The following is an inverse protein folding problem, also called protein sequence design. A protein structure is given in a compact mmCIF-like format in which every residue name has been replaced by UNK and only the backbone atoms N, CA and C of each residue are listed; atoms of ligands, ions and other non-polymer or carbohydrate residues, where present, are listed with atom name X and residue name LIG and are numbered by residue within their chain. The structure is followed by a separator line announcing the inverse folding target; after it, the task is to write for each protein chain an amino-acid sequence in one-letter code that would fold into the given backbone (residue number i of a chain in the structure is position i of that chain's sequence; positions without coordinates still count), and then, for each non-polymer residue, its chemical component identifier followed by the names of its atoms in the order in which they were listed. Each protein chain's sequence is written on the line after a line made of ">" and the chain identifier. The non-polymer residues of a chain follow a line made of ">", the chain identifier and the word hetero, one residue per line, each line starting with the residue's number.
data_IF_352554635414
#
_entry.id   IF_352554635414
#
_cell.length_a   1.000
_cell.length_b   1.000
_cell.length_c   1.000
_cell.angle_alpha   90.00
_cell.angle_beta   90.00
_cell.angle_gamma   90.00
#
_symmetry.space_group_name_H-M   'P 1'
#
loop_
_entity.id
_entity.type
_entity.pdbx_description
1 polymer ?
#
# COMPACT_ATOMS: atom_id res chain seq x y z
N UNK A 1 -55.33 40.55 5.06
CA UNK A 1 -53.94 41.37 4.73
C UNK A 1 -53.23 40.88 6.34
N UNK A 2 -52.57 40.24 6.39
CA UNK A 2 -51.13 40.24 7.62
C UNK A 2 -49.99 39.37 7.11
N UNK A 3 -48.92 39.67 6.69
CA UNK A 3 -47.64 39.17 6.33
C UNK A 3 -47.33 37.77 6.85
N UNK A 4 -46.65 36.53 5.86
CA UNK A 4 -45.39 35.71 6.52
C UNK A 4 -44.80 36.25 6.50
N UNK A 5 -43.94 35.87 7.18
CA UNK A 5 -41.93 35.93 7.11
C UNK A 5 -41.41 34.96 8.14
N UNK A 6 -41.25 33.93 7.67
CA UNK A 6 -40.25 32.36 7.21
C UNK A 6 -38.89 33.16 7.60
N UNK A 7 -37.94 33.35 8.47
CA UNK A 7 -37.01 32.97 8.56
C UNK A 7 -35.80 32.22 8.54
N UNK A 8 -35.53 31.49 6.85
CA UNK A 8 -34.64 30.52 7.71
C UNK A 8 -33.16 31.18 7.53
N UNK A 9 -32.82 30.50 8.71
CA UNK A 9 -31.48 30.73 8.72
C UNK A 9 -30.28 29.70 7.73
N UNK A 10 -29.40 30.22 6.78
CA UNK A 10 -28.76 29.45 5.93
C UNK A 10 -27.48 29.62 6.87
N UNK A 11 -27.09 28.61 7.43
CA UNK A 11 -25.76 28.16 7.92
C UNK A 11 -24.92 27.57 6.74
N UNK A 12 -23.98 28.65 6.31
CA UNK A 12 -22.89 28.41 5.68
C UNK A 12 -22.03 27.35 6.29
N UNK A 13 -21.86 26.36 5.91
CA UNK A 13 -21.08 25.30 6.28
C UNK A 13 -19.69 25.81 5.64
N UNK A 14 -18.55 26.93 6.19
CA UNK A 14 -17.19 26.74 5.49
C UNK A 14 -16.66 25.81 5.66
N UNK A 15 -16.58 24.95 4.32
CA UNK A 15 -15.48 23.69 4.45
C UNK A 15 -13.85 24.49 4.24
N UNK A 16 -13.24 24.48 4.75
CA UNK A 16 -11.70 25.05 4.78
C UNK A 16 -10.87 23.84 4.31
N UNK A 17 -11.60 23.54 3.10
CA UNK A 17 -10.14 22.92 2.41
C UNK A 17 -8.58 23.38 2.41
N UNK A 18 -8.10 22.85 3.18
CA UNK A 18 -6.34 23.08 3.50
C UNK A 18 -5.72 22.37 2.41
N UNK A 19 -5.57 22.99 1.41
CA UNK A 19 -5.27 22.35 0.13
C UNK A 19 -3.37 22.55 0.63
N UNK A 20 -2.70 22.19 1.27
CA UNK A 20 -1.83 21.37 1.09
C UNK A 20 -1.44 21.60 -0.25
N UNK A 21 -0.49 22.43 -0.54
CA UNK A 21 -0.08 22.08 -2.09
C UNK A 21 1.24 20.73 -1.37
N UNK A 22 0.75 19.71 -1.58
CA UNK A 22 1.69 18.32 -1.36
C UNK A 22 2.50 18.87 -3.16
N UNK A 23 3.81 18.96 -2.34
CA UNK A 23 4.83 18.97 -2.97
C UNK A 23 4.85 17.70 -3.73
N UNK A 24 4.97 17.31 -4.98
CA UNK A 24 4.35 16.10 -5.71
C UNK A 24 6.18 15.46 -5.78
N UNK A 25 5.89 14.25 -4.62
CA UNK A 25 7.37 13.71 -4.13
C UNK A 25 7.75 13.18 -5.51
N UNK A 26 9.12 13.27 -5.28
CA UNK A 26 9.95 12.78 -6.18
C UNK A 26 10.62 11.45 -5.44
N UNK A 27 10.83 10.14 -6.24
CA UNK A 27 11.10 8.89 -5.72
C UNK A 27 12.53 9.14 -4.64
N UNK A 28 12.28 8.59 -3.70
CA UNK A 28 13.49 8.88 -2.76
C UNK A 28 14.14 7.18 -2.20
N UNK A 29 15.36 7.15 -3.00
CA UNK A 29 15.99 5.54 -2.80
C UNK A 29 15.81 5.38 -1.32
N UNK A 30 16.02 6.13 -0.10
CA UNK A 30 16.03 5.85 1.12
C UNK A 30 14.42 5.08 1.65
N UNK A 31 13.47 5.27 0.94
CA UNK A 31 12.51 4.58 1.17
C UNK A 31 11.95 3.24 1.07
N UNK A 32 12.71 2.79 -0.08
CA UNK A 32 12.80 1.79 -0.76
C UNK A 32 13.06 0.65 0.11
N UNK A 33 11.86 -0.31 0.66
CA UNK A 33 12.46 -1.44 1.10
C UNK A 33 12.08 -2.44 0.75
N UNK A 34 13.02 -4.01 0.60
CA UNK A 34 12.78 -5.51 0.18
C UNK A 34 11.99 -6.23 1.09
N UNK A 35 10.54 -6.79 0.58
CA UNK A 35 10.15 -7.61 1.66
C UNK A 35 9.82 -8.78 1.65
N UNK A 36 10.13 -9.67 -0.12
CA UNK A 36 10.14 -10.87 0.32
C UNK A 36 10.63 -11.10 -1.32
N UNK A 37 11.52 -12.69 -1.15
CA UNK A 37 11.16 -13.35 -2.39
C UNK A 37 10.79 -14.67 -2.40
N UNK A 38 10.74 -15.47 -3.47
CA UNK A 38 9.77 -16.32 -3.77
C UNK A 38 10.65 -17.18 -5.04
N UNK A 39 11.14 -18.37 -5.04
CA UNK A 39 12.17 -18.94 -5.56
C UNK A 39 11.21 -19.53 -6.68
N UNK A 40 11.23 -19.44 -8.02
CA UNK A 40 10.75 -20.49 -9.07
C UNK A 40 12.02 -21.09 -9.80
N UNK A 41 11.59 -22.71 -8.82
CA UNK A 41 12.36 -23.68 -9.35
C UNK A 41 12.84 -23.80 -10.92
N UNK A 42 11.86 -24.13 -11.43
CA UNK A 42 11.88 -24.47 -13.11
C UNK A 42 12.85 -23.43 -13.81
N UNK A 43 12.85 -22.41 -13.15
CA UNK A 43 13.71 -20.98 -14.39
C UNK A 43 14.50 -20.57 -13.47
N UNK A 44 15.24 -21.30 -11.96
CA UNK A 44 16.11 -20.68 -11.13
C UNK A 44 16.55 -19.18 -10.97
N UNK A 45 15.27 -18.87 -10.85
CA UNK A 45 15.23 -17.04 -10.33
C UNK A 45 14.52 -16.61 -9.13
N UNK A 46 14.05 -16.13 -9.03
CA UNK A 46 13.21 -15.12 -7.80
C UNK A 46 12.67 -14.29 -8.28
N UNK A 47 10.80 -14.35 -8.02
CA UNK A 47 9.71 -13.40 -8.23
C UNK A 47 10.16 -12.42 -6.78
N UNK A 48 9.93 -11.30 -6.30
CA UNK A 48 10.32 -10.24 -5.51
C UNK A 48 9.22 -9.58 -5.40
N UNK A 49 9.09 -9.29 -4.11
CA UNK A 49 8.05 -7.82 -3.69
C UNK A 49 8.97 -6.43 -2.64
N UNK A 50 9.04 -5.51 -3.47
CA UNK A 50 9.35 -4.41 -2.46
C UNK A 50 8.52 -3.55 -2.41
N UNK A 51 8.84 -2.51 -1.73
CA UNK A 51 8.04 -1.00 -1.78
C UNK A 51 8.57 0.06 -1.33
N UNK A 52 7.89 0.57 -1.92
CA UNK A 52 8.60 2.29 -1.31
C UNK A 52 7.44 3.50 -1.80
N UNK A 53 7.95 4.59 -2.44
CA UNK A 53 7.56 6.01 -2.56
C UNK A 53 6.93 6.19 -4.31
N UNK A 54 6.27 7.24 -4.43
CA UNK A 54 6.13 7.59 -6.12
C UNK A 54 7.34 7.29 -6.69
N UNK A 55 7.41 6.45 -8.06
CA UNK A 55 8.59 6.13 -8.79
C UNK A 55 8.54 6.82 -9.74
N UNK A 56 8.74 8.37 -9.25
CA UNK A 56 8.17 10.11 -10.25
C UNK A 56 9.82 11.02 -9.95
N UNK A 57 10.26 10.88 -10.89
CA UNK A 57 11.84 11.84 -11.19
C UNK A 57 10.68 13.14 -10.77
N UNK A 58 11.63 14.30 -10.70
CA UNK A 58 11.69 15.79 -10.47
C UNK A 58 11.02 16.00 -11.65
N UNK A 59 11.65 15.78 -12.63
CA UNK A 59 11.36 15.93 -14.12
C UNK A 59 9.65 15.51 -14.47
N UNK A 60 8.85 15.04 -13.69
CA UNK A 60 7.84 14.69 -13.91
C UNK A 60 7.67 13.12 -15.21
N UNK A 61 8.84 12.41 -14.84
CA UNK A 61 9.09 11.20 -15.96
C UNK A 61 9.16 9.67 -14.54
N UNK A 62 8.46 8.93 -15.22
CA UNK A 62 8.66 7.50 -14.68
C UNK A 62 10.31 6.50 -14.46
N UNK A 63 10.86 6.77 -13.20
CA UNK A 63 11.90 6.58 -12.12
C UNK A 63 12.73 5.29 -12.58
N UNK A 64 12.41 4.92 -13.80
CA UNK A 64 12.51 3.27 -13.94
C UNK A 64 13.90 2.97 -13.67
N UNK A 65 15.55 3.67 -14.31
CA UNK A 65 16.30 3.65 -14.20
C UNK A 65 16.94 3.27 -12.35
N UNK A 66 16.35 4.52 -11.93
CA UNK A 66 16.30 4.93 -10.47
C UNK A 66 15.91 3.82 -9.47
N UNK A 67 14.52 3.58 -9.79
CA UNK A 67 13.82 2.23 -8.79
C UNK A 67 14.31 1.01 -9.27
N UNK A 68 14.98 0.62 -10.56
CA UNK A 68 15.04 -0.29 -10.41
C UNK A 68 17.08 -0.70 -10.02
N UNK A 69 17.49 1.04 -10.25
CA UNK A 69 19.23 0.49 -9.42
C UNK A 69 19.00 0.32 -7.59
N UNK A 70 18.02 0.92 -7.12
CA UNK A 70 17.74 0.47 -6.08
C UNK A 70 17.20 -0.50 -5.41
N UNK A 71 16.35 -1.17 -6.33
CA UNK A 71 15.55 -2.52 -5.96
C UNK A 71 16.70 -3.14 -5.90
N UNK A 72 17.92 -3.39 -7.05
CA UNK A 72 18.66 -4.32 -6.91
C UNK A 72 19.48 -4.26 -5.66
N UNK A 73 19.77 -2.85 -5.60
CA UNK A 73 20.62 -2.50 -4.00
C UNK A 73 19.70 -2.82 -2.70
N UNK A 74 19.21 -3.10 -2.53
CA UNK A 74 17.72 -3.44 -1.54
C UNK A 74 17.55 -5.21 -1.38
N UNK A 75 17.73 -5.46 -2.53
CA UNK A 75 17.46 -7.34 -2.78
C UNK A 75 18.63 -7.77 -2.18
N UNK A 76 19.98 -7.35 -2.79
CA UNK A 76 21.48 -7.68 -2.32
C UNK A 76 21.48 -7.64 -0.86
N UNK A 77 20.75 -6.75 -0.49
CA UNK A 77 21.84 -6.06 0.99
C UNK A 77 20.84 -6.93 1.91
N UNK A 78 19.42 -6.71 1.49
CA UNK A 78 18.95 -7.54 2.82
C UNK A 78 18.36 -9.02 2.55
N UNK A 79 18.49 -9.81 1.37
CA UNK A 79 18.67 -11.47 1.33
C UNK A 79 19.79 -11.40 0.43
N UNK A 80 20.42 -11.14 0.01
CA UNK A 80 22.04 -11.28 -1.02
C UNK A 80 20.95 -11.71 -2.44
N UNK A 81 20.39 -11.24 -2.71
CA UNK A 81 19.92 -11.74 -3.91
C UNK A 81 20.25 -10.46 -4.97
N UNK A 82 20.38 -11.60 -6.51
CA UNK A 82 20.51 -10.44 -7.32
C UNK A 82 19.16 -10.59 -8.39
N UNK A 83 18.86 -8.92 -8.40
CA UNK A 83 17.45 -8.89 -9.83
C UNK A 83 18.54 -8.68 -10.59
N UNK A 84 18.35 -9.37 -12.36
CA UNK A 84 18.67 -9.47 -13.06
C UNK A 84 18.09 -8.59 -14.14
N UNK A 85 18.97 -7.98 -15.15
CA UNK A 85 18.65 -7.23 -15.68
C UNK A 85 17.58 -7.42 -16.73
N UNK A 86 16.95 -8.37 -17.25
CA UNK A 86 15.80 -8.33 -17.56
C UNK A 86 14.30 -8.62 -16.80
N UNK A 87 13.35 -8.30 -16.43
CA UNK A 87 12.25 -8.80 -15.86
C UNK A 87 10.79 -7.69 -15.86
N UNK A 88 9.93 -8.77 -15.44
CA UNK A 88 8.43 -7.92 -15.38
C UNK A 88 8.28 -6.84 -14.26
N UNK A 89 8.20 -5.56 -14.50
CA UNK A 89 7.43 -5.03 -13.42
C UNK A 89 6.61 -5.30 -13.51
N UNK A 90 5.49 -5.06 -12.31
CA UNK A 90 4.45 -4.95 -11.63
C UNK A 90 4.65 -3.76 -10.62
N UNK A 91 4.15 -2.50 -11.45
CA UNK A 91 3.87 -1.10 -10.42
C UNK A 91 2.61 -1.19 -10.04
N UNK A 92 2.52 -1.31 -8.55
CA UNK A 92 1.43 -1.53 -7.81
C UNK A 92 1.05 -0.24 -7.06
N UNK A 93 0.37 0.61 -7.82
CA UNK A 93 -0.38 2.15 -7.31
C UNK A 93 -1.23 1.86 -6.36
N UNK A 94 -1.01 2.44 -4.93
CA UNK A 94 -2.32 2.64 -4.40
C UNK A 94 -3.00 4.16 -3.75
N UNK A 95 -2.46 4.91 -5.04
CA UNK A 95 -3.10 6.22 -5.19
C UNK A 95 -4.44 6.61 -5.36
N UNK A 96 -4.76 7.64 -5.12
CA UNK A 96 -6.26 8.00 -4.86
C UNK A 96 -6.57 8.91 -6.28
N UNK A 97 -7.29 9.12 -6.37
CA UNK A 97 -8.00 9.92 -7.64
C UNK A 97 -7.57 11.61 -7.81
N UNK A 98 -7.16 12.00 -6.83
CA UNK A 98 -6.83 13.15 -6.91
C UNK A 98 -5.37 13.41 -6.78
N UNK A 99 -4.52 12.32 -7.45
CA UNK A 99 -3.27 11.91 -7.58
C UNK A 99 -3.07 11.80 -8.69
N UNK A 100 -4.05 12.09 -9.60
CA UNK A 100 -4.22 11.61 -11.03
C UNK A 100 -2.97 12.41 -12.32
N UNK A 101 -2.38 13.72 -12.07
CA UNK A 101 -1.60 13.78 -12.77
C UNK A 101 -0.33 13.09 -12.68
N UNK A 102 0.23 12.10 -11.63
CA UNK A 102 1.06 11.35 -10.95
C UNK A 102 0.42 9.80 -11.19
N UNK A 103 -0.11 9.71 -11.79
CA UNK A 103 -1.27 7.81 -11.93
C UNK A 103 -0.62 7.83 -13.74
N UNK A 104 -1.35 9.10 -14.22
CA UNK A 104 -0.76 8.80 -15.61
C UNK A 104 0.50 9.26 -15.96
N UNK A 105 1.36 9.19 -15.70
CA UNK A 105 3.23 9.48 -15.77
C UNK A 105 3.15 7.76 -15.63
N UNK A 106 2.81 7.38 -14.91
CA UNK A 106 2.99 5.46 -14.75
C UNK A 106 2.79 4.59 -15.52
N UNK A 107 1.03 5.28 -15.84
CA UNK A 107 0.41 4.43 -17.03
C UNK A 107 0.96 5.10 -18.56
N UNK A 108 1.23 5.84 -18.95
CA UNK A 108 1.88 6.60 -20.15
C UNK A 108 2.88 5.63 -20.21
N UNK A 109 4.07 5.52 -19.34
CA UNK A 109 5.07 5.11 -19.81
C UNK A 109 4.81 3.08 -19.38
N UNK A 110 4.10 2.50 -18.85
CA UNK A 110 3.46 1.07 -18.77
C UNK A 110 3.08 0.95 -20.31
N UNK A 111 2.38 1.79 -20.84
CA UNK A 111 1.59 1.85 -22.41
C UNK A 111 2.35 1.88 -23.51
N UNK A 112 3.74 2.72 -23.00
CA UNK A 112 4.63 2.77 -23.81
C UNK A 112 5.58 1.59 -24.09
N UNK A 113 5.76 1.06 -23.26
CA UNK A 113 6.56 0.07 -22.69
C UNK A 113 6.18 -0.95 -22.28
N UNK A 114 5.60 -1.93 -22.85
CA UNK A 114 4.75 -3.27 -22.18
C UNK A 114 5.35 -4.28 -21.62
N UNK A 115 6.72 -4.18 -22.60
CA UNK A 115 7.45 -5.48 -22.18
C UNK A 115 7.99 -5.70 -20.86
N UNK A 116 8.42 -4.04 -20.56
CA UNK A 116 9.20 -3.68 -19.04
C UNK A 116 8.29 -3.79 -17.91
N UNK A 117 6.63 -4.30 -18.03
CA UNK A 117 5.79 -4.37 -16.99
C UNK A 117 4.43 -4.04 -17.83
N UNK A 118 3.82 -3.69 -16.48
CA UNK A 118 2.22 -3.04 -16.30
C UNK A 118 2.34 -2.29 -14.81
N UNK A 119 1.25 -1.43 -15.10
CA UNK A 119 0.81 -0.59 -13.49
C UNK A 119 -1.06 -1.01 -13.45
N UNK A 120 -0.68 -1.43 -12.53
CA UNK A 120 -1.99 -1.27 -11.58
C UNK A 120 -2.24 -0.49 -10.44
N UNK A 121 -3.64 -0.11 -10.74
CA UNK A 121 -4.35 0.61 -8.91
C UNK A 121 -5.09 0.33 -8.75
N UNK A 122 -4.68 0.18 -7.10
CA UNK A 122 -5.75 -0.41 -6.11
C UNK A 122 -6.31 0.79 -5.10
N UNK A 123 -7.20 1.67 -5.34
CA UNK A 123 -7.49 2.54 -4.42
C UNK A 123 -7.33 1.99 -3.02
N UNK A 124 -6.44 2.90 -2.13
CA UNK A 124 -6.36 2.67 -0.89
C UNK A 124 -6.70 4.04 0.12
N UNK A 125 -7.86 3.63 0.58
CA UNK A 125 -8.24 5.03 1.61
C UNK A 125 -7.96 4.27 2.94
N UNK A 126 -7.95 3.40 3.37
CA UNK A 126 -7.88 3.32 4.98
C UNK A 126 -9.31 3.15 5.51
N UNK A 127 -9.85 2.87 6.77
CA UNK A 127 -11.06 3.27 7.49
C UNK A 127 -10.67 3.88 8.75
N UNK A 128 -12.02 4.33 8.81
CA UNK A 128 -12.70 5.61 9.67
C UNK A 128 -12.88 5.25 11.15
N UNK A 129 -13.35 3.68 11.16
CA UNK A 129 -13.84 2.96 12.10
C UNK A 129 -12.35 2.44 13.01
N UNK A 130 -11.84 3.23 14.03
CA UNK A 130 -10.30 2.37 14.56
C UNK A 130 -11.44 0.88 15.25
N UNK A 131 -11.06 -0.15 14.92
CA UNK A 131 -11.93 -1.81 15.63
C UNK A 131 -11.61 -1.51 17.48
N UNK A 132 -10.94 -1.09 17.87
CA UNK A 132 -11.06 -1.23 19.86
C UNK A 132 -11.79 -0.23 19.91
N UNK A 133 -12.37 0.32 19.07
CA UNK A 133 -13.78 1.44 19.55
C UNK A 133 -14.90 0.45 19.94
N UNK A 134 -15.38 -0.46 19.35
CA UNK A 134 -16.30 -1.76 18.81
C UNK A 134 -15.90 -2.42 20.13
N UNK A 135 -17.44 -2.72 20.71
CA UNK A 135 -17.16 -4.52 21.79
C UNK A 135 -17.15 -5.73 21.08
N UNK A 136 -15.89 -6.22 21.68
CA UNK A 136 -15.46 -7.44 21.13
C UNK A 136 -16.23 -8.59 20.24
N UNK A 137 -17.71 -8.53 20.53
CA UNK A 137 -18.25 -9.36 19.87
C UNK A 137 -18.58 -8.92 18.41
N UNK A 138 -18.58 -7.24 18.33
CA UNK A 138 -19.07 -6.73 16.79
C UNK A 138 -17.99 -6.27 16.33
N UNK A 139 -16.74 -6.38 16.88
CA UNK A 139 -15.67 -6.16 16.08
C UNK A 139 -15.38 -7.80 15.59
N UNK A 140 -14.89 -8.96 16.35
CA UNK A 140 -15.32 -10.20 15.13
C UNK A 140 -16.00 -10.53 14.31
N UNK A 141 -17.09 -9.86 14.56
CA UNK A 141 -18.56 -10.13 13.26
C UNK A 141 -18.08 -9.37 12.16
N UNK A 142 -17.50 -8.12 12.72
CA UNK A 142 -16.72 -7.66 10.83
C UNK A 142 -15.27 -7.92 10.76
N UNK A 143 -14.65 -8.23 11.57
CA UNK A 143 -13.32 -8.93 11.44
C UNK A 143 -13.18 -9.71 10.27
N UNK A 144 -14.18 -10.93 11.02
CA UNK A 144 -14.82 -12.23 10.15
C UNK A 144 -15.65 -11.85 8.67
N UNK A 145 -16.22 -10.82 8.61
CA UNK A 145 -16.92 -10.27 7.48
C UNK A 145 -15.56 -9.59 6.73
N UNK A 146 -14.33 -9.10 6.85
CA UNK A 146 -13.40 -7.78 6.47
C UNK A 146 -13.51 -7.46 5.00
N UNK A 147 -13.46 -8.67 4.02
CA UNK A 147 -13.32 -9.25 2.59
C UNK A 147 -14.36 -8.27 2.23
N UNK A 148 -16.02 -8.42 2.79
CA UNK A 148 -16.98 -8.29 2.26
C UNK A 148 -17.03 -6.71 1.99
N UNK A 149 -16.80 -5.92 3.40
CA UNK A 149 -16.98 -4.47 3.50
C UNK A 149 -15.68 -3.32 3.71
N UNK A 150 -14.74 -3.82 3.71
CA UNK A 150 -13.39 -2.93 3.31
C UNK A 150 -13.32 -2.81 2.25
N UNK A 151 -13.19 -1.23 2.05
CA UNK A 151 -12.93 -1.08 0.40
C UNK A 151 -11.72 -1.13 0.62
N UNK A 152 -10.61 -1.52 1.10
CA UNK A 152 -9.13 -1.44 0.43
C UNK A 152 -9.14 -2.97 -0.06
N UNK A 153 -9.88 -3.88 0.76
CA UNK A 153 -9.95 -5.54 0.35
C UNK A 153 -8.59 -6.26 0.77
N UNK A 154 -8.33 -5.51 1.64
CA UNK A 154 -6.90 -6.45 2.50
C UNK A 154 -7.00 -7.79 2.24
N UNK A 155 -7.49 -8.68 2.57
CA UNK A 155 -7.74 -9.98 2.68
C UNK A 155 -7.35 -10.42 1.35
N UNK A 156 -8.60 -10.20 -0.22
CA UNK A 156 -7.96 -10.04 -1.29
C UNK A 156 -6.93 -10.17 -1.85
N UNK A 157 -6.56 -8.52 -1.70
CA UNK A 157 -5.21 -7.89 -2.11
C UNK A 157 -4.04 -8.96 -1.44
N UNK A 158 -3.85 -9.45 -0.72
CA UNK A 158 -2.74 -10.26 -0.06
C UNK A 158 -2.90 -11.37 -0.60
N UNK A 159 -3.45 -12.18 -0.96
CA UNK A 159 -3.93 -13.41 -1.67
C UNK A 159 -3.22 -12.90 -3.57
N UNK A 160 -3.89 -12.18 -3.95
CA UNK A 160 -3.48 -11.46 -4.80
C UNK A 160 -1.71 -11.29 -5.32
N UNK A 161 -1.48 -10.43 -4.12
CA UNK A 161 0.00 -10.35 -4.03
C UNK A 161 0.78 -12.28 -3.70
N UNK A 162 0.32 -13.04 -3.48
CA UNK A 162 1.13 -14.01 -3.17
C UNK A 162 0.45 -14.99 -4.55
N UNK A 163 -0.42 -14.34 -5.41
CA UNK A 163 -0.29 -15.37 -7.00
C UNK A 163 0.58 -14.45 -7.44
N UNK A 164 0.96 -13.01 -7.56
CA UNK A 164 1.58 -13.08 -8.72
C UNK A 164 3.61 -12.79 -8.15
N UNK A 165 3.54 -13.21 -6.62
CA UNK A 165 4.65 -13.64 -6.38
C UNK A 165 4.85 -15.24 -6.85
N UNK A 166 3.85 -15.71 -6.79
CA UNK A 166 3.60 -17.38 -7.53
C UNK A 166 3.95 -18.00 -8.80
N UNK A 167 3.81 -16.83 -9.44
CA UNK A 167 3.80 -17.23 -10.96
C UNK A 167 5.03 -17.29 -11.38
N UNK A 168 4.76 -19.33 -12.24
CA UNK A 168 5.81 -19.98 -12.96
C UNK A 168 6.02 -19.11 -14.50
N UNK A 169 6.63 -18.40 -14.57
CA UNK A 169 7.11 -17.92 -15.90
C UNK A 169 9.09 -17.89 -16.33
N UNK A 170 9.42 -17.99 -17.16
CA UNK A 170 10.89 -17.74 -17.67
C UNK A 170 11.82 -16.41 -17.59
N UNK A 171 11.01 -15.22 -17.16
CA UNK A 171 11.75 -14.18 -16.34
C UNK A 171 11.02 -13.77 -14.95
N UNK A 172 11.36 -13.10 -14.28
CA UNK A 172 10.84 -12.74 -12.54
C UNK A 172 10.19 -11.75 -12.71
N UNK A 173 9.22 -11.91 -12.02
CA UNK A 173 7.98 -10.62 -11.50
C UNK A 173 8.08 -10.27 -10.38
N UNK A 174 8.08 -8.78 -10.76
CA UNK A 174 9.28 -8.24 -9.12
C UNK A 174 7.32 -6.85 -8.93
N UNK A 175 7.20 -7.14 -7.70
CA UNK A 175 6.53 -6.52 -7.65
C UNK A 175 6.85 -4.85 -6.80
N UNK A 176 6.32 -3.78 -7.21
CA UNK A 176 6.34 -2.79 -6.17
C UNK A 176 5.58 -1.57 -6.00
N UNK A 177 4.71 -2.04 -4.18
CA UNK A 177 4.05 -1.75 -3.97
C UNK A 177 4.23 -0.12 -3.69
N UNK A 178 3.74 0.85 -4.02
CA UNK A 178 3.96 2.50 -3.26
C UNK A 178 2.71 3.42 -3.58
N UNK A 179 2.67 4.14 -2.64
CA UNK A 179 1.90 5.77 -2.78
C UNK A 179 2.81 6.64 -2.73
N UNK A 180 2.17 7.81 -2.86
CA UNK A 180 3.03 9.17 -2.65
C UNK A 180 4.23 9.31 -2.39
N UNK A 181 3.87 9.07 -1.07
CA UNK A 181 5.35 9.35 0.08
C UNK A 181 5.87 8.07 0.75
N UNK A 182 5.33 6.97 0.46
CA UNK A 182 5.75 5.57 0.48
C UNK A 182 5.62 4.81 1.89
N UNK A 183 4.60 5.60 2.25
CA UNK A 183 4.31 5.56 3.76
C UNK A 183 2.90 5.30 4.43
N UNK A 184 1.68 5.98 4.12
CA UNK A 184 0.36 5.87 4.77
C UNK A 184 -0.36 4.11 4.51
N UNK A 185 -0.60 4.79 2.90
CA UNK A 185 -1.55 3.53 2.11
C UNK A 185 -0.66 2.25 1.94
N UNK A 186 1.08 2.31 1.69
CA UNK A 186 2.24 1.68 1.59
C UNK A 186 2.31 0.96 2.54
N UNK A 187 1.93 1.74 3.68
CA UNK A 187 2.46 0.20 5.15
C UNK A 187 0.80 0.16 5.75
N UNK A 188 -0.06 0.53 5.10
CA UNK A 188 -1.45 -0.22 5.39
C UNK A 188 -0.94 -1.91 4.83
N UNK A 189 -1.06 -1.06 2.96
CA UNK A 189 -0.72 -2.54 2.53
C UNK A 189 0.43 -3.44 2.69
N UNK A 190 1.49 -2.94 2.84
CA UNK A 190 2.68 -3.41 3.08
C UNK A 190 2.82 -4.49 4.37
N UNK A 191 2.29 -3.38 5.57
CA UNK A 191 2.32 -3.76 7.38
C UNK A 191 1.60 -5.10 7.03
N UNK A 192 -0.03 -5.17 6.49
CA UNK A 192 -0.74 -6.27 5.92
C UNK A 192 0.50 -7.62 5.23
N UNK A 193 0.76 -7.55 4.24
CA UNK A 193 1.38 -8.54 3.77
C UNK A 193 2.38 -8.69 5.07
N UNK A 194 3.15 -7.97 5.68
CA UNK A 194 4.55 -8.52 6.68
C UNK A 194 3.28 -9.49 7.72
N UNK A 195 2.22 -8.71 8.10
CA UNK A 195 1.33 -10.07 9.34
C UNK A 195 1.02 -11.00 8.19
N UNK A 196 0.68 -11.41 7.44
CA UNK A 196 0.22 -12.05 6.51
C UNK A 196 0.27 -13.31 5.88
N UNK A 197 2.20 -13.15 5.56
CA UNK A 197 3.12 -13.56 5.10
C UNK A 197 4.44 -14.12 5.82
N UNK A 198 4.61 -13.09 6.51
CA UNK A 198 6.18 -12.88 7.09
C UNK A 198 6.03 -13.31 9.11
N UNK A 199 4.90 -13.72 8.65
CA UNK A 199 4.16 -14.06 10.41
C UNK A 199 4.84 -13.03 11.06
N UNK A 200 5.02 -11.49 11.12
CA UNK A 200 5.23 -10.22 12.12
C UNK A 200 3.75 -10.31 12.81
N UNK A 201 4.21 -9.44 13.98
CA UNK A 201 3.11 -9.06 14.58
C UNK A 201 2.88 -7.51 14.51
N UNK A 202 1.68 -6.96 14.53
CA UNK A 202 1.24 -5.72 14.09
C UNK A 202 1.85 -4.57 14.74
N UNK A 203 2.23 -4.67 15.79
CA UNK A 203 3.52 -3.44 16.35
C UNK A 203 4.84 -3.68 15.31
N UNK A 204 5.20 -4.78 15.40
CA UNK A 204 6.72 -4.91 14.44
C UNK A 204 6.13 -4.22 13.08
N UNK A 205 5.11 -4.48 11.92
CA UNK A 205 4.66 -4.42 11.15
C UNK A 205 4.41 -2.73 10.83
N UNK A 206 3.98 -2.59 12.20
CA UNK A 206 3.81 -0.67 12.21
C UNK A 206 5.13 0.29 12.00
N UNK A 207 5.98 -0.48 13.25
CA UNK A 207 7.07 0.02 13.42
C UNK A 207 7.84 0.47 12.43
N UNK A 208 8.16 -0.83 11.29
CA UNK A 208 8.38 -0.69 9.97
C UNK A 208 8.21 0.40 9.29
N UNK A 209 6.85 1.15 9.05
CA UNK A 209 5.83 2.27 8.38
C UNK A 209 6.98 3.38 8.98
N UNK A 210 6.01 3.88 10.82
CA UNK A 210 6.60 4.50 11.42
C UNK A 210 8.11 4.97 11.18
N UNK A 211 9.47 4.17 11.02
CA UNK A 211 10.42 4.47 10.66
C UNK A 211 11.14 4.99 9.65
N UNK A 212 10.16 5.17 8.67
CA UNK A 212 10.22 5.84 7.15
C UNK A 212 10.43 7.28 7.39
N UNK A 213 9.70 8.06 8.58
CA UNK A 213 9.49 9.41 8.54
C UNK A 213 9.60 10.07 9.99
N UNK A 214 9.51 10.81 10.29
CA UNK A 214 8.91 11.55 11.78
C UNK A 214 8.13 11.37 12.75
N UNK A 215 6.82 11.28 11.63
CA UNK A 215 5.60 11.06 12.15
C UNK A 215 5.00 9.32 11.96
N UNK A 216 4.17 9.15 12.78
CA UNK A 216 3.42 7.87 12.26
C UNK A 216 2.63 8.05 11.03
N UNK A 217 2.18 6.65 10.78
CA UNK A 217 0.91 5.99 9.97
C UNK A 217 -0.39 7.32 10.40
N UNK A 218 -0.85 7.31 9.23
CA UNK A 218 -2.31 8.37 9.15
C UNK A 218 -3.17 7.24 9.62
N UNK A 219 -4.02 8.08 10.15
CA UNK A 219 -5.19 7.64 11.29
C UNK A 219 -5.96 6.35 10.58
N UNK A 220 -6.66 6.72 9.22
CA UNK A 220 -7.38 5.75 8.69
C UNK A 220 -6.67 4.35 7.70
N UNK A 221 -5.14 4.90 7.48
CA UNK A 221 -4.56 3.20 7.00
C UNK A 221 -3.92 2.51 8.37
N UNK A 222 -3.75 3.79 9.56
CA UNK A 222 -3.66 2.41 10.83
C UNK A 222 -4.83 1.63 11.20
N UNK A 223 -6.13 2.07 11.12
CA UNK A 223 -7.48 1.72 11.10
C UNK A 223 -7.38 0.25 10.49
N UNK A 224 -7.18 0.31 9.06
CA UNK A 224 -7.30 -0.41 7.99
C UNK A 224 -6.55 -1.87 8.13
N UNK A 225 -5.40 -1.27 8.85
CA UNK A 225 -4.27 -2.10 8.72
C UNK A 225 -4.47 -2.69 10.47
N UNK A 226 -5.01 -2.59 11.20
CA UNK A 226 -5.08 -2.70 12.65
C UNK A 226 -6.54 -3.77 12.31
N UNK A 227 -7.37 -3.51 11.74
CA UNK A 227 -8.90 -4.40 10.94
C UNK A 227 -8.02 -5.82 10.33
N UNK A 228 -7.22 -5.34 9.25
CA UNK A 228 -6.35 -6.81 8.82
C UNK A 228 -5.90 -7.67 9.75
N UNK A 229 -5.11 -7.17 10.62
CA UNK A 229 -4.35 -8.03 12.22
C UNK A 229 -5.81 -8.61 13.03
N UNK A 230 -7.24 -8.40 12.93
CA UNK A 230 -8.16 -8.48 13.82
C UNK A 230 -8.62 -9.49 12.69
N UNK A 231 -8.84 -9.51 11.42
CA UNK A 231 -9.29 -10.31 10.60
C UNK A 231 -8.39 -11.44 10.66
N UNK A 232 -6.91 -11.86 10.99
CA UNK A 232 -6.17 -12.79 10.81
C UNK A 232 -6.22 -13.74 12.04
N UNK A 233 -6.23 -12.47 13.28
CA UNK A 233 -6.76 -12.75 14.61
C UNK A 233 -7.86 -13.77 14.65
N UNK A 234 -9.05 -13.72 14.34
CA UNK A 234 -10.15 -14.58 14.13
C UNK A 234 -10.11 -15.91 12.99
N UNK A 235 -9.49 -15.12 11.59
CA UNK A 235 -9.70 -16.30 10.82
C UNK A 235 -8.63 -17.46 10.36
N UNK A 236 -7.40 -17.14 11.00
CA UNK A 236 -5.93 -17.87 10.91
C UNK A 236 -5.56 -18.31 11.98
N UNK A 237 -5.15 -17.44 12.71
CA UNK A 237 -4.11 -17.63 14.46
C UNK A 237 -4.13 -16.92 15.38
N UNK A 238 -4.88 -16.99 16.40
CA UNK A 238 -5.41 -16.35 17.26
C UNK A 238 -4.35 -15.78 18.56
N UNK A 239 -2.85 -15.72 18.27
CA UNK A 239 -1.43 -15.43 18.93
C UNK A 239 -1.36 -13.81 18.66
N UNK A 240 -1.98 -13.38 17.81
CA UNK A 240 -1.75 -11.81 17.34
C UNK A 240 -2.33 -10.40 18.13
N UNK A 241 -1.45 -10.33 18.90
CA UNK A 241 -2.15 -8.63 19.41
C UNK A 241 -2.02 -7.53 18.34
N UNK A 242 -3.24 -7.23 18.39
CA UNK A 242 -3.55 -6.41 17.36
C UNK A 242 -4.01 -4.90 17.87
N UNK A 243 -3.93 -4.59 19.26
CA UNK A 243 -3.60 -3.31 19.85
C UNK A 243 -2.89 -3.05 19.93
N UNK A 244 -2.90 -1.14 19.65
CA UNK A 244 -1.94 0.07 19.95
C UNK A 244 -1.35 -0.16 21.09
N UNK A 245 -0.38 0.05 21.36
CA UNK A 245 0.25 -0.12 22.70
C UNK A 245 0.37 1.45 23.22
#
# INVERSE_FOLDING_TARGET
>A
MMMMRRGAAVVAVVLCAWVTLAHAGSFDPNRLRFIKAVHVPEYNHYNMLFRGDLPITKNRTFAYDELTTTMRKAAKEAANLTLPSKFYLIDLSLLDPLEFPDQIVEENFFKKNPDLGQYINWLTVGDVVHPDSLGPKLREKMARNLTNWQLDKLPTRMAEIDQFLGVQRDIPHIIYIHCEAGMDRTGEMSGSYYMHALNMTFQHALAIDNSLETRNISIYSQNAFQWYCYFLYYTKDSWRNCKLN
#
